data_IF_719417915338
#
_entry.id   IF_719417915338
#
_cell.length_a   1.000
_cell.length_b   1.000
_cell.length_c   1.000
_cell.angle_alpha   90.00
_cell.angle_beta   90.00
_cell.angle_gamma   90.00
#
_symmetry.space_group_name_H-M   'P 1'
#
loop_
_entity.id
_entity.type
_entity.pdbx_description
1 polymer ?
#
# COMPACT_ATOMS: atom_id res chain seq x y z
N UNK A 1 -30.63 -18.05 18.13
CA UNK A 1 -30.97 -19.06 17.02
C UNK A 1 -30.07 -18.41 15.58
N UNK A 2 -30.21 -17.60 15.15
CA UNK A 2 -29.77 -16.56 14.11
C UNK A 2 -28.73 -16.04 13.98
N UNK A 3 -27.63 -16.09 14.84
CA UNK A 3 -26.22 -15.71 15.00
C UNK A 3 -25.69 -17.51 15.15
N UNK A 4 -25.82 -18.78 15.65
CA UNK A 4 -25.19 -19.68 15.51
C UNK A 4 -25.73 -20.23 14.38
N UNK A 5 -26.73 -19.92 13.71
CA UNK A 5 -26.68 -20.88 12.18
C UNK A 5 -25.93 -19.86 11.37
N UNK A 6 -25.99 -18.40 11.09
CA UNK A 6 -24.74 -17.87 10.44
C UNK A 6 -23.16 -17.78 10.64
N UNK A 7 -22.81 -18.60 11.67
CA UNK A 7 -21.76 -18.78 12.27
C UNK A 7 -21.51 -20.51 11.04
N UNK A 8 -22.09 -21.48 11.42
CA UNK A 8 -22.40 -22.77 10.86
C UNK A 8 -22.56 -22.34 9.32
N UNK A 9 -22.63 -21.72 8.57
CA UNK A 9 -23.08 -21.16 7.48
C UNK A 9 -21.37 -20.28 7.10
N UNK A 10 -21.01 -19.87 8.12
CA UNK A 10 -19.34 -19.39 7.62
C UNK A 10 -18.47 -20.41 7.44
N UNK A 11 -18.41 -21.59 8.80
CA UNK A 11 -17.69 -22.38 8.43
C UNK A 11 -17.46 -23.57 8.06
N UNK A 12 -19.11 -23.73 7.10
CA UNK A 12 -19.10 -24.88 5.68
C UNK A 12 -18.55 -23.84 4.29
N UNK A 13 -18.80 -22.54 4.59
CA UNK A 13 -17.91 -21.59 3.67
C UNK A 13 -16.27 -21.75 3.65
N UNK A 14 -16.01 -22.07 4.90
CA UNK A 14 -14.30 -21.86 5.13
C UNK A 14 -14.04 -23.35 4.32
N UNK A 15 -14.86 -24.36 5.20
CA UNK A 15 -15.00 -25.68 4.62
C UNK A 15 -14.72 -26.18 3.27
N UNK A 16 -15.65 -24.85 2.67
CA UNK A 16 -16.08 -25.45 1.23
C UNK A 16 -14.89 -24.51 0.11
N UNK A 17 -14.48 -23.55 1.15
CA UNK A 17 -13.35 -22.86 0.45
C UNK A 17 -11.87 -23.62 0.34
N UNK A 18 -11.82 -24.10 1.30
CA UNK A 18 -10.15 -25.27 1.65
C UNK A 18 -10.80 -26.91 1.02
N UNK A 19 -12.16 -27.10 0.59
CA UNK A 19 -12.16 -28.04 -0.37
C UNK A 19 -12.14 -27.79 -1.35
N UNK A 20 -12.05 -26.73 -2.10
CA UNK A 20 -12.21 -26.51 -3.51
C UNK A 20 -10.87 -26.19 -3.56
N UNK A 21 -9.72 -25.48 -2.84
CA UNK A 21 -8.58 -25.15 -2.82
C UNK A 21 -7.81 -26.97 -2.86
N UNK A 22 -8.19 -28.17 -2.02
CA UNK A 22 -7.80 -29.17 -1.98
C UNK A 22 -7.87 -30.11 -3.33
N UNK A 23 -9.11 -29.41 -3.67
CA UNK A 23 -9.64 -29.62 -5.19
C UNK A 23 -9.12 -29.61 -6.48
N UNK A 24 -8.46 -28.27 -6.00
CA UNK A 24 -7.73 -27.56 -7.68
C UNK A 24 -6.38 -27.96 -7.31
N UNK A 25 -5.63 -28.13 -6.28
CA UNK A 25 -4.96 -28.59 -6.42
C UNK A 25 -4.82 -29.66 -6.87
N UNK A 26 -5.65 -30.72 -6.60
CA UNK A 26 -5.19 -32.28 -7.27
C UNK A 26 -5.40 -32.18 -8.81
N UNK A 27 -6.10 -31.25 -9.10
CA UNK A 27 -6.30 -31.30 -11.27
C UNK A 27 -5.69 -30.42 -11.76
N UNK A 28 -5.20 -29.42 -11.29
CA UNK A 28 -4.40 -28.26 -12.45
C UNK A 28 -4.16 -27.68 -11.49
N UNK A 29 -2.65 -27.72 -11.15
CA UNK A 29 -1.47 -26.75 -10.08
C UNK A 29 -1.66 -25.51 -10.56
N UNK A 30 -2.68 -24.61 -9.70
CA UNK A 30 -2.83 -22.98 -9.47
C UNK A 30 -1.05 -22.48 -8.94
N UNK A 31 -0.66 -23.36 -7.88
CA UNK A 31 0.23 -22.81 -7.16
C UNK A 31 1.70 -23.00 -7.64
N UNK A 32 1.72 -24.16 -8.82
CA UNK A 32 2.55 -23.94 -10.03
C UNK A 32 2.30 -23.29 -10.65
N UNK A 33 1.00 -22.55 -11.43
CA UNK A 33 1.19 -21.57 -12.69
C UNK A 33 1.73 -20.02 -11.92
N UNK A 34 1.01 -19.86 -10.52
CA UNK A 34 1.25 -18.33 -9.57
C UNK A 34 2.64 -18.90 -9.27
N UNK A 35 3.47 -19.91 -9.21
CA UNK A 35 4.81 -19.88 -8.79
C UNK A 35 5.77 -19.62 -10.05
N UNK A 36 5.24 -19.95 -11.17
CA UNK A 36 6.31 -20.21 -12.61
C UNK A 36 5.67 -18.46 -12.86
N UNK A 37 4.54 -17.95 -12.72
CA UNK A 37 4.51 -16.27 -13.40
C UNK A 37 5.67 -15.66 -12.57
N UNK A 38 5.44 -15.77 -11.27
CA UNK A 38 6.37 -15.12 -9.75
C UNK A 38 8.30 -15.07 -10.37
N UNK A 39 8.45 -16.41 -10.86
CA UNK A 39 9.77 -16.52 -11.29
C UNK A 39 10.14 -16.00 -12.48
N UNK A 40 9.15 -15.78 -13.57
CA UNK A 40 9.72 -15.55 -14.36
C UNK A 40 9.30 -13.60 -14.78
N UNK A 41 8.43 -13.13 -13.96
CA UNK A 41 8.34 -11.97 -13.24
C UNK A 41 9.64 -11.55 -12.52
N UNK A 42 10.32 -12.78 -11.85
CA UNK A 42 11.60 -11.78 -10.59
C UNK A 42 12.43 -11.97 -12.31
N UNK A 43 12.77 -12.82 -12.70
CA UNK A 43 13.79 -13.07 -13.96
C UNK A 43 13.73 -11.84 -14.48
N UNK A 44 12.60 -11.18 -14.94
CA UNK A 44 12.22 -10.06 -15.86
C UNK A 44 13.08 -8.96 -15.43
N UNK A 45 12.45 -8.70 -13.99
CA UNK A 45 12.60 -7.60 -13.45
C UNK A 45 14.24 -7.59 -13.02
N UNK A 46 15.31 -8.48 -12.52
CA UNK A 46 16.26 -8.33 -12.08
C UNK A 46 17.68 -8.19 -13.21
N UNK A 47 17.06 -8.96 -14.60
CA UNK A 47 17.60 -8.94 -15.38
C UNK A 47 17.31 -7.63 -16.21
N UNK A 48 16.39 -7.06 -15.87
CA UNK A 48 16.04 -5.56 -16.64
C UNK A 48 16.45 -4.62 -15.34
N UNK A 49 17.01 -4.73 -14.21
CA UNK A 49 16.74 -3.65 -13.24
C UNK A 49 17.18 -2.89 -13.02
N UNK A 50 17.66 -2.33 -14.01
CA UNK A 50 17.80 -0.88 -14.45
C UNK A 50 16.71 0.10 -14.69
N UNK A 51 16.70 -0.60 -15.79
CA UNK A 51 15.07 -0.17 -16.97
C UNK A 51 13.81 -0.22 -16.12
N UNK A 52 13.99 -1.50 -15.33
CA UNK A 52 13.03 -1.35 -14.60
C UNK A 52 12.93 -0.25 -13.15
N UNK A 53 13.68 -0.19 -12.76
CA UNK A 53 13.73 1.00 -11.92
C UNK A 53 13.78 2.38 -12.29
N UNK A 54 14.67 3.11 -13.71
CA UNK A 54 14.09 3.84 -14.47
C UNK A 54 12.66 4.34 -14.28
N UNK A 55 11.97 3.05 -15.37
CA UNK A 55 11.01 3.41 -16.01
C UNK A 55 9.62 3.64 -14.48
N UNK A 56 9.77 2.66 -13.57
CA UNK A 56 8.78 2.53 -12.55
C UNK A 56 9.04 3.72 -12.35
N UNK A 57 10.20 4.62 -11.64
CA UNK A 57 10.22 5.92 -10.88
C UNK A 57 9.48 7.06 -11.64
N UNK A 58 9.82 7.28 -13.35
CA UNK A 58 9.29 7.97 -14.12
C UNK A 58 8.27 7.98 -14.39
N UNK A 59 8.09 7.13 -14.68
CA UNK A 59 6.36 6.47 -14.59
C UNK A 59 5.23 6.97 -14.03
N UNK A 60 5.52 6.99 -12.16
CA UNK A 60 4.95 6.86 -11.27
C UNK A 60 5.05 8.38 -10.83
N UNK A 61 6.22 9.18 -11.35
CA UNK A 61 6.71 10.54 -10.87
C UNK A 61 5.86 11.06 -11.87
N UNK A 62 5.64 11.14 -12.95
CA UNK A 62 4.75 12.05 -13.64
C UNK A 62 3.65 11.69 -13.67
N UNK A 63 2.74 10.39 -13.42
CA UNK A 63 1.78 10.36 -12.82
C UNK A 63 1.03 11.19 -11.45
N UNK A 64 1.89 10.98 -10.93
CA UNK A 64 1.85 11.93 -9.42
C UNK A 64 1.84 13.44 -9.72
N UNK A 65 2.36 14.02 -10.59
CA UNK A 65 2.47 15.38 -11.52
C UNK A 65 1.56 15.87 -11.84
N UNK A 66 1.11 15.40 -12.64
CA UNK A 66 -0.15 15.16 -13.44
C UNK A 66 -1.30 15.11 -12.74
N UNK A 67 -1.84 14.43 -11.53
CA UNK A 67 -2.94 14.03 -10.66
C UNK A 67 -2.83 15.14 -9.84
N UNK A 68 -1.29 16.06 -9.38
CA UNK A 68 -1.52 17.47 -8.75
C UNK A 68 -1.95 18.38 -9.15
N UNK A 69 -1.41 18.33 -10.44
CA UNK A 69 -2.11 19.74 -11.68
C UNK A 69 -3.65 19.89 -11.78
N UNK A 70 -4.08 18.56 -12.47
CA UNK A 70 -5.56 18.37 -12.20
C UNK A 70 -6.32 18.31 -10.92
N UNK A 71 -5.80 17.82 -10.02
CA UNK A 71 -6.29 17.96 -8.48
C UNK A 71 -6.37 19.22 -8.03
N UNK A 72 -5.31 20.48 -8.47
CA UNK A 72 -5.07 22.04 -8.03
C UNK A 72 -6.17 22.69 -8.83
N UNK A 73 -6.32 21.91 -10.26
CA UNK A 73 -7.30 22.63 -11.47
C UNK A 73 -8.54 22.07 -10.87
N UNK A 74 -8.85 21.37 -10.81
CA UNK A 74 -10.15 20.78 -9.70
C UNK A 74 -10.51 21.30 -8.42
N UNK A 75 -9.91 21.81 -7.46
CA UNK A 75 -10.20 22.38 -6.59
C UNK A 75 -10.54 24.06 -6.71
N UNK A 76 -9.84 24.58 -7.15
CA UNK A 76 -9.77 25.78 -7.93
C UNK A 76 -11.12 26.39 -8.89
N UNK A 77 -11.99 25.08 -9.16
CA UNK A 77 -12.68 25.13 -10.03
C UNK A 77 -14.16 25.09 -8.97
N UNK A 78 -13.73 24.40 -8.11
CA UNK A 78 -14.87 23.95 -7.22
C UNK A 78 -15.15 25.12 -6.44
N UNK A 79 -14.03 25.72 -5.80
CA UNK A 79 -14.20 26.84 -5.13
C UNK A 79 -14.59 28.30 -5.91
N UNK A 80 -14.34 28.47 -7.40
CA UNK A 80 -14.72 29.25 -7.83
C UNK A 80 -16.48 29.00 -8.59
N UNK A 81 -17.31 28.00 -8.18
CA UNK A 81 -18.17 27.82 -8.72
C UNK A 81 -19.31 27.43 -7.23
N UNK A 82 -18.47 28.47 -5.73
CA UNK A 82 -18.90 28.07 -4.82
C UNK A 82 -19.55 26.83 -4.27
N UNK A 83 -19.15 25.41 -4.55
CA UNK A 83 -19.65 24.25 -4.08
C UNK A 83 -19.74 24.04 -3.00
N UNK A 84 -20.54 23.96 -1.90
CA UNK A 84 -20.31 23.68 -0.68
C UNK A 84 -19.42 22.30 -0.33
N UNK A 85 -19.21 21.89 -1.08
CA UNK A 85 -17.93 20.44 -0.49
C UNK A 85 -16.75 20.81 -1.69
N UNK A 86 -15.38 21.17 -1.35
CA UNK A 86 -14.33 21.09 -1.91
C UNK A 86 -13.77 19.76 -2.45
N UNK A 87 -14.13 19.31 -3.69
CA UNK A 87 -13.54 18.18 -4.63
C UNK A 87 -12.10 18.00 -4.67
N UNK A 88 -11.32 17.58 -3.52
CA UNK A 88 -9.88 17.21 -3.32
C UNK A 88 -9.33 15.84 -3.76
N UNK A 89 -10.31 14.82 -4.21
CA UNK A 89 -9.98 13.69 -4.36
C UNK A 89 -8.97 13.02 -5.44
N UNK A 90 -8.71 14.01 -6.69
CA UNK A 90 -7.36 13.78 -7.18
C UNK A 90 -6.01 14.15 -6.70
N UNK A 91 -6.02 15.15 -5.55
CA UNK A 91 -5.01 15.52 -4.94
C UNK A 91 -4.20 14.28 -4.03
N UNK A 92 -5.50 13.49 -3.65
CA UNK A 92 -5.31 12.36 -2.49
C UNK A 92 -5.42 11.44 -3.47
N UNK A 93 -5.31 11.37 -4.68
CA UNK A 93 -4.33 10.28 -5.67
C UNK A 93 -3.05 10.67 -5.80
N UNK A 94 -2.51 11.70 -6.04
CA UNK A 94 -1.68 12.29 -6.04
C UNK A 94 -0.57 11.81 -4.86
N UNK A 95 -1.24 12.00 -3.94
CA UNK A 95 -0.31 11.57 -2.67
C UNK A 95 -0.10 9.78 -2.77
N UNK A 96 -1.21 9.09 -3.00
CA UNK A 96 -1.19 7.52 -2.84
C UNK A 96 -0.25 7.58 -3.98
N UNK A 97 -0.15 8.01 -4.79
CA UNK A 97 0.71 7.69 -6.03
C UNK A 97 2.34 8.18 -5.15
N UNK A 98 2.64 9.05 -4.51
CA UNK A 98 3.64 9.76 -4.04
C UNK A 98 4.25 8.50 -3.15
N UNK A 99 3.20 7.69 -2.49
CA UNK A 99 3.73 6.70 -1.53
C UNK A 99 3.70 5.30 -2.14
N UNK A 100 3.15 5.29 -3.70
CA UNK A 100 3.85 4.13 -4.03
C UNK A 100 5.15 4.21 -4.43
N UNK A 101 5.64 5.34 -4.72
CA UNK A 101 7.14 5.77 -5.36
C UNK A 101 7.67 5.42 -4.56
N UNK A 102 7.35 5.64 -3.28
CA UNK A 102 8.81 4.84 -2.36
C UNK A 102 8.92 4.38 -1.91
N UNK A 103 7.56 2.81 -1.95
CA UNK A 103 7.49 1.91 -1.84
C UNK A 103 8.42 0.96 -3.05
N UNK A 104 7.57 1.13 -4.34
CA UNK A 104 8.22 0.57 -5.26
C UNK A 104 9.83 0.94 -5.54
N UNK A 105 10.24 2.41 -5.65
CA UNK A 105 11.56 2.49 -5.66
C UNK A 105 12.47 1.48 -5.07
N UNK A 106 12.08 1.30 -3.90
CA UNK A 106 13.03 0.19 -2.52
C UNK A 106 12.82 -1.04 -3.60
N UNK A 107 11.86 -1.41 -4.11
CA UNK A 107 11.74 -2.81 -4.67
C UNK A 107 12.48 -2.73 -5.84
N UNK A 108 12.26 -2.10 -6.54
CA UNK A 108 13.56 -1.96 -8.05
C UNK A 108 14.84 -1.46 -7.35
N UNK A 109 15.20 -0.70 -6.80
CA UNK A 109 16.64 -0.65 -6.43
C UNK A 109 17.37 -2.00 -5.57
N UNK A 110 16.54 -2.42 -5.47
CA UNK A 110 17.00 -3.95 -5.11
C UNK A 110 16.91 -5.01 -5.90
N UNK A 111 16.52 -4.68 -6.83
CA UNK A 111 16.15 -5.77 -7.86
C UNK A 111 17.25 -5.18 -8.80
N UNK A 112 17.95 -3.82 -8.62
CA UNK A 112 19.11 -2.89 -9.67
C UNK A 112 20.11 -3.56 -8.93
N UNK A 113 20.45 -3.45 -7.53
CA UNK A 113 21.44 -4.42 -6.63
C UNK A 113 21.81 -5.61 -7.42
N UNK A 114 20.56 -6.54 -7.57
CA UNK A 114 20.37 -8.07 -7.74
C UNK A 114 20.86 -8.28 -9.04
N UNK A 115 20.61 -7.21 -9.75
CA UNK A 115 20.96 -7.07 -11.54
C UNK A 115 23.02 -7.31 -11.31
N UNK A 116 23.63 -6.53 -10.67
CA UNK A 116 24.94 -5.85 -10.52
C UNK A 116 25.50 -7.20 -9.65
N UNK A 117 24.91 -8.22 -9.19
CA UNK A 117 25.38 -8.62 -8.11
C UNK A 117 25.45 -10.79 -9.01
N UNK A 118 24.38 -10.68 -10.39
CA UNK A 118 24.19 -11.62 -10.79
C UNK A 118 25.18 -11.31 -12.49
N UNK A 119 25.67 -10.27 -12.53
CA UNK A 119 26.61 -10.19 -14.02
C UNK A 119 25.93 -9.65 -15.63
N UNK A 120 24.26 -9.11 -14.56
CA UNK A 120 23.59 -9.03 -15.87
C UNK A 120 24.28 -7.57 -16.14
N UNK A 121 23.85 -6.38 -15.63
CA UNK A 121 24.33 -5.03 -15.51
C UNK A 121 25.77 -4.72 -14.97
N UNK A 122 26.41 -3.87 -15.23
CA UNK A 122 27.61 -3.08 -14.88
C UNK A 122 27.66 -2.57 -13.73
N UNK A 123 28.28 -2.28 -12.65
CA UNK A 123 28.62 -1.30 -11.35
C UNK A 123 28.73 -0.31 -11.65
N UNK A 124 29.05 0.38 -12.73
CA UNK A 124 29.39 1.64 -13.28
C UNK A 124 28.40 2.49 -13.50
N UNK A 125 27.31 1.91 -13.36
CA UNK A 125 26.13 2.61 -13.37
C UNK A 125 25.16 2.87 -12.44
N UNK A 126 25.93 2.39 -10.93
CA UNK A 126 25.59 2.40 -9.66
C UNK A 126 25.02 3.64 -9.54
N UNK A 127 25.72 4.69 -9.67
CA UNK A 127 25.77 6.23 -9.21
C UNK A 127 24.69 7.26 -10.03
N UNK A 128 24.31 6.60 -11.41
CA UNK A 128 22.96 7.07 -11.97
C UNK A 128 21.94 6.26 -11.42
N UNK A 129 21.95 5.07 -11.57
CA UNK A 129 20.69 4.38 -10.52
C UNK A 129 20.40 5.00 -9.11
N UNK A 130 20.77 5.33 -8.34
CA UNK A 130 21.13 6.09 -6.95
C UNK A 130 20.61 7.47 -7.10
N UNK A 131 21.20 8.12 -8.06
CA UNK A 131 20.04 9.08 -8.38
C UNK A 131 19.00 9.32 -8.66
N UNK A 132 18.43 8.26 -9.46
CA UNK A 132 17.00 8.63 -9.97
C UNK A 132 16.39 7.96 -8.74
N UNK A 133 17.07 7.14 -8.24
CA UNK A 133 16.21 6.71 -6.91
C UNK A 133 15.90 7.77 -5.17
N UNK A 134 17.50 8.70 -5.37
CA UNK A 134 17.24 9.33 -4.26
C UNK A 134 15.96 10.91 -4.98
N UNK A 135 16.62 10.74 -6.01
CA UNK A 135 15.77 12.10 -6.96
C UNK A 135 14.17 11.52 -6.87
N UNK A 136 13.52 10.52 -7.22
CA UNK A 136 12.55 9.27 -6.80
C UNK A 136 12.17 10.04 -5.56
N UNK A 137 13.04 9.73 -4.82
CA UNK A 137 12.39 9.70 -3.16
C UNK A 137 11.98 11.16 -2.78
N UNK A 138 13.08 12.30 -2.98
CA UNK A 138 12.99 13.71 -2.82
C UNK A 138 11.80 14.07 -3.67
N UNK A 139 11.74 13.79 -4.53
CA UNK A 139 10.53 14.74 -5.09
C UNK A 139 9.01 14.17 -4.14
N UNK A 140 8.62 13.16 -3.71
CA UNK A 140 7.72 12.31 -2.79
C UNK A 140 8.13 13.61 -1.67
N UNK A 141 8.81 14.01 -0.93
CA UNK A 141 8.97 14.53 0.11
C UNK A 141 8.15 15.81 -0.62
N UNK A 142 8.48 16.52 -1.40
CA UNK A 142 8.84 17.72 -1.96
C UNK A 142 6.83 18.03 -2.73
N UNK A 143 5.90 16.92 -3.65
CA UNK A 143 4.96 16.58 -3.94
C UNK A 143 3.96 17.07 -2.61
N UNK A 144 4.33 16.02 -1.29
CA UNK A 144 3.30 16.23 -0.06
C UNK A 144 3.61 17.52 0.58
N UNK A 145 4.40 18.24 0.28
CA UNK A 145 4.75 19.83 0.95
C UNK A 145 3.87 20.25 0.44
N UNK A 146 3.98 20.35 -1.16
CA UNK A 146 2.75 20.76 -2.06
C UNK A 146 1.62 20.92 -2.44
N UNK A 147 1.39 19.22 -1.90
CA UNK A 147 -0.44 19.10 -1.83
C UNK A 147 -0.68 19.61 -0.55
N UNK A 148 -0.37 19.44 0.48
CA UNK A 148 -0.89 20.10 2.16
C UNK A 148 -0.66 21.71 2.27
N UNK A 149 0.13 22.02 1.50
CA UNK A 149 0.66 23.77 1.77
C UNK A 149 -0.73 24.47 0.65
N UNK A 150 -0.92 23.26 -0.59
CA UNK A 150 -2.55 24.08 -1.07
C UNK A 150 -3.10 23.80 -0.60
N UNK A 151 -3.73 22.54 0.16
CA UNK A 151 -4.88 22.19 1.19
C UNK A 151 -4.98 23.28 1.97
N UNK A 152 -4.05 24.03 2.66
CA UNK A 152 -4.22 24.91 3.70
C UNK A 152 -4.50 26.09 3.40
N UNK A 153 -4.40 26.58 1.68
CA UNK A 153 -4.56 27.75 1.02
C UNK A 153 -6.47 28.07 1.64
N UNK A 154 -7.10 27.22 1.05
CA UNK A 154 -8.38 26.88 1.49
C UNK A 154 -8.86 26.67 2.74
N UNK A 155 -8.28 25.27 3.30
CA UNK A 155 -8.33 25.25 4.74
C UNK A 155 -7.37 25.78 5.81
N UNK A 156 -7.55 26.95 6.11
CA UNK A 156 -6.57 27.59 7.12
C UNK A 156 -6.02 26.46 8.25
N UNK A 157 -7.54 26.49 8.67
CA UNK A 157 -6.88 25.19 10.07
C UNK A 157 -6.09 23.99 9.98
N UNK A 158 -6.02 23.43 9.00
CA UNK A 158 -5.21 22.36 8.89
C UNK A 158 -3.88 22.41 8.61
N UNK A 159 -3.26 21.57 9.69
CA UNK A 159 -1.38 21.65 9.85
C UNK A 159 -0.95 21.10 8.52
N UNK A 160 0.48 21.59 8.25
CA UNK A 160 0.95 22.13 6.87
C UNK A 160 2.38 21.19 6.78
N UNK A 161 3.10 21.22 8.06
CA UNK A 161 4.45 20.58 7.90
C UNK A 161 4.68 19.33 8.07
N UNK A 162 4.58 18.85 6.70
CA UNK A 162 4.89 17.41 6.56
C UNK A 162 6.03 16.49 6.77
N UNK A 163 7.21 17.13 7.06
CA UNK A 163 8.45 16.89 7.85
C UNK A 163 8.60 16.45 9.34
N UNK A 164 7.45 17.09 10.04
CA UNK A 164 7.17 16.91 11.44
C UNK A 164 7.12 15.67 11.96
N UNK A 165 7.90 14.62 12.73
CA UNK A 165 8.34 12.97 12.60
C UNK A 165 5.87 13.14 13.59
N UNK A 166 5.36 13.68 13.90
CA UNK A 166 4.19 13.71 14.82
C UNK A 166 3.50 14.03 13.73
N UNK A 167 3.96 14.72 12.28
CA UNK A 167 2.64 15.18 11.39
C UNK A 167 0.89 14.42 11.37
N UNK A 168 0.91 13.08 11.12
CA UNK A 168 -0.04 12.38 11.56
C UNK A 168 -0.35 12.63 12.33
N UNK A 169 -0.53 12.45 13.15
CA UNK A 169 -0.98 13.20 14.53
C UNK A 169 -1.83 14.39 14.61
N UNK A 170 -1.03 15.34 14.45
CA UNK A 170 -1.25 16.56 14.52
C UNK A 170 -1.90 17.40 13.33
N UNK A 171 -1.82 16.44 12.13
CA UNK A 171 -2.81 16.32 11.35
C UNK A 171 -4.24 16.11 11.47
N UNK A 172 -4.16 14.88 12.49
CA UNK A 172 -5.42 14.76 12.96
C UNK A 172 -6.27 15.48 13.62
N UNK A 173 -5.28 16.25 14.76
CA UNK A 173 -5.86 16.95 15.55
C UNK A 173 -6.18 18.36 15.47
N UNK A 174 -5.97 18.99 14.11
CA UNK A 174 -6.29 19.57 13.33
C UNK A 174 -7.64 19.43 12.50
N UNK A 175 -8.21 18.49 12.33
CA UNK A 175 -9.24 17.68 11.51
C UNK A 175 -10.63 18.53 12.58
N UNK A 176 -11.39 19.01 11.75
CA UNK A 176 -12.76 19.06 12.71
C UNK A 176 -13.64 17.87 13.45
N UNK A 177 -14.55 17.62 14.24
CA UNK A 177 -15.18 16.31 14.75
C UNK A 177 -15.61 15.20 13.98
N UNK A 178 -16.00 16.10 12.83
CA UNK A 178 -16.86 15.53 12.00
C UNK A 178 -15.51 14.77 10.84
N UNK A 179 -14.69 15.40 10.18
CA UNK A 179 -13.77 15.22 9.06
C UNK A 179 -12.82 13.81 9.98
N UNK A 180 -12.56 13.77 11.52
CA UNK A 180 -11.99 13.30 11.89
C UNK A 180 -12.80 11.78 12.49
N UNK A 181 -13.97 11.91 12.45
CA UNK A 181 -14.87 10.62 12.39
C UNK A 181 -15.02 9.84 10.84
N UNK A 182 -14.77 10.76 10.07
CA UNK A 182 -14.80 10.27 8.45
C UNK A 182 -13.43 9.51 8.43
N UNK A 183 -12.42 10.05 8.57
CA UNK A 183 -11.07 9.65 8.86
C UNK A 183 -11.13 8.13 9.35
N UNK A 184 -11.52 8.24 10.50
CA UNK A 184 -11.21 6.79 11.59
C UNK A 184 -12.49 5.97 11.07
N UNK A 185 -13.46 5.95 10.69
CA UNK A 185 -14.39 5.18 9.59
C UNK A 185 -13.37 4.62 8.59
N UNK A 186 -13.03 5.73 7.55
CA UNK A 186 -12.33 5.41 6.23
C UNK A 186 -11.28 4.27 6.80
N UNK A 187 -10.24 4.59 7.75
CA UNK A 187 -9.37 3.68 8.25
C UNK A 187 -9.75 2.34 8.62
N UNK A 188 -11.04 2.10 9.57
CA UNK A 188 -11.15 1.11 9.92
C UNK A 188 -11.77 0.00 8.58
N UNK A 189 -12.47 0.73 7.88
CA UNK A 189 -12.71 0.19 6.19
C UNK A 189 -11.71 -0.39 6.00
N UNK A 190 -10.50 0.40 5.58
CA UNK A 190 -9.22 0.15 5.36
C UNK A 190 -8.68 -1.40 5.82
N UNK A 191 -8.11 -1.06 7.43
CA UNK A 191 -8.28 -2.49 8.23
C UNK A 191 -8.59 -3.52 8.25
N UNK A 192 -9.85 -3.41 8.07
CA UNK A 192 -10.90 -4.69 7.64
C UNK A 192 -10.55 -5.32 5.85
N UNK A 193 -10.71 -4.35 5.13
CA UNK A 193 -10.23 -4.80 3.91
C UNK A 193 -8.68 -5.88 3.68
N UNK A 194 -7.58 -4.60 4.16
CA UNK A 194 -6.23 -5.06 4.91
C UNK A 194 -6.41 -6.73 5.51
N UNK A 195 -7.23 -7.05 6.05
CA UNK A 195 -7.15 -7.66 7.09
C UNK A 195 -7.61 -9.12 6.20
N UNK A 196 -8.50 -8.91 5.12
CA UNK A 196 -8.98 -10.27 4.41
C UNK A 196 -7.81 -10.37 3.08
N UNK A 197 -7.01 -9.14 2.48
CA UNK A 197 -5.68 -9.42 1.79
C UNK A 197 -4.95 -10.10 2.47
N UNK A 198 -3.92 -9.74 3.63
CA UNK A 198 -3.03 -10.65 4.43
C UNK A 198 -3.68 -12.02 4.17
N UNK A 199 -4.67 -12.33 4.85
CA UNK A 199 -5.76 -13.73 4.70
C UNK A 199 -5.25 -14.68 3.67
N UNK A 200 -5.71 -13.84 2.61
CA UNK A 200 -5.34 -14.40 1.01
C UNK A 200 -4.27 -14.17 0.30
N UNK A 201 -3.33 -13.46 1.22
CA UNK A 201 -2.05 -13.82 0.68
C UNK A 201 -1.43 -14.76 1.64
N UNK A 202 -1.66 -15.46 2.82
CA UNK A 202 -1.05 -16.88 3.43
C UNK A 202 -1.78 -17.67 3.01
N UNK A 203 -2.79 -17.84 2.30
CA UNK A 203 -3.44 -18.96 1.28
C UNK A 203 -2.67 -19.20 0.31
N UNK A 204 -2.37 -17.85 -0.75
CA UNK A 204 -1.58 -18.19 -2.15
C UNK A 204 -0.20 -18.26 -1.45
N UNK A 205 0.46 -17.86 -0.74
CA UNK A 205 1.92 -18.87 -0.66
C UNK A 205 2.02 -20.19 0.06
N UNK A 206 0.91 -19.74 0.76
CA UNK A 206 0.33 -21.63 1.53
C UNK A 206 0.53 -22.71 0.18
N UNK A 207 -0.79 -21.89 -0.74
CA UNK A 207 -1.01 -23.27 -1.79
C UNK A 207 0.59 -23.57 -2.66
N UNK A 208 0.57 -21.97 -3.12
CA UNK A 208 2.64 -21.95 -3.93
C UNK A 208 3.56 -23.19 -2.96
N UNK A 209 4.09 -23.23 -1.57
CA UNK A 209 4.82 -23.52 -1.19
C UNK A 209 3.94 -25.35 -0.88
N UNK A 210 3.27 -25.59 -1.29
CA UNK A 210 2.12 -27.07 -0.93
C UNK A 210 2.59 -27.76 -2.05
N UNK A 211 2.91 -26.95 -3.93
CA UNK A 211 3.03 -27.55 -4.86
C UNK A 211 4.24 -27.50 -5.67
N UNK A 212 5.09 -26.80 -5.06
CA UNK A 212 6.28 -26.52 -5.07
C UNK A 212 7.40 -26.28 -4.11
N UNK A 213 8.73 -26.53 -4.61
CA UNK A 213 9.92 -26.18 -2.99
C UNK A 213 9.92 -24.27 -3.17
N UNK A 214 9.08 -23.62 -3.15
CA UNK A 214 8.48 -22.54 -2.72
C UNK A 214 9.24 -22.25 -1.33
N UNK A 215 10.15 -21.43 -0.71
CA UNK A 215 10.20 -21.15 0.32
C UNK A 215 8.76 -20.17 1.16
N UNK A 216 8.55 -21.05 2.10
CA UNK A 216 7.46 -20.13 2.70
C UNK A 216 7.84 -19.45 3.50
N UNK A 217 8.96 -18.26 3.79
CA UNK A 217 9.43 -17.49 4.92
C UNK A 217 8.05 -16.11 4.46
N UNK A 218 7.25 -15.83 2.70
CA UNK A 218 6.45 -15.55 3.16
C UNK A 218 5.02 -15.42 3.65
N UNK A 219 4.66 -16.77 3.64
CA UNK A 219 3.83 -16.72 4.57
C UNK A 219 3.68 -16.61 5.99
N UNK A 220 4.76 -16.85 6.50
CA UNK A 220 5.08 -16.84 7.77
C UNK A 220 5.25 -15.18 7.89
N UNK A 221 5.77 -14.47 6.91
CA UNK A 221 5.39 -12.76 7.21
C UNK A 221 4.43 -12.16 7.22
N UNK A 222 3.46 -12.50 6.18
CA UNK A 222 2.53 -12.02 6.30
C UNK A 222 1.26 -12.71 7.56
N UNK A 223 1.63 -13.88 7.79
CA UNK A 223 1.13 -14.32 8.89
C UNK A 223 1.34 -13.66 10.68
N UNK A 224 3.09 -12.85 10.70
CA UNK A 224 3.53 -11.84 11.83
C UNK A 224 2.60 -11.07 11.55
N UNK A 225 2.61 -10.50 10.49
CA UNK A 225 1.85 -8.75 10.17
C UNK A 225 0.32 -9.15 10.55
N UNK A 226 -0.32 -10.20 10.53
CA UNK A 226 -1.72 -10.48 10.68
C UNK A 226 -1.75 -10.67 12.21
N UNK A 227 -0.76 -11.42 13.19
CA UNK A 227 -0.88 -11.40 14.20
C UNK A 227 -0.90 -10.34 15.15
N UNK A 228 0.01 -9.27 14.56
CA UNK A 228 0.70 -8.01 15.11
C UNK A 228 -0.43 -6.68 14.86
N UNK A 229 -0.90 -7.18 13.92
CA UNK A 229 -1.97 -6.24 13.56
C UNK A 229 -3.51 -6.40 14.52
N UNK A 230 -3.55 -7.77 14.93
CA UNK A 230 -4.38 -8.24 15.96
C UNK A 230 -4.69 -8.00 17.62
N UNK A 231 -3.64 -8.23 17.80
CA UNK A 231 -2.51 -7.52 19.14
C UNK A 231 -2.69 -6.51 19.25
N UNK A 232 -1.74 -5.23 18.34
CA UNK A 232 -2.10 -3.92 18.53
C UNK A 232 -3.93 -3.08 18.92
N UNK A 233 -4.44 -4.34 17.70
CA UNK A 233 -6.05 -4.21 17.96
C UNK A 233 -6.40 -4.16 19.07
N UNK A 234 -6.17 -5.35 19.37
CA UNK A 234 -7.18 -5.45 20.99
C UNK A 234 -6.43 -4.65 22.32
N UNK A 235 -4.60 -4.28 21.85
CA UNK A 235 -4.21 -3.75 22.78
C UNK A 235 -4.92 -1.85 23.05
N UNK A 236 -5.11 -1.55 22.05
CA UNK A 236 -6.10 0.00 21.67
C UNK A 236 -7.53 -0.07 22.21
N UNK A 237 -8.49 -1.31 22.19
CA UNK A 237 -9.19 -1.51 22.42
C UNK A 237 -9.21 -1.16 24.27
N UNK A 238 -8.47 -2.01 24.99
CA UNK A 238 -8.52 -2.21 26.25
C UNK A 238 -7.64 -1.04 26.66
N UNK A 239 -7.21 -0.47 26.15
CA UNK A 239 -6.64 0.88 26.67
C UNK A 239 -7.90 2.26 26.60
N UNK A 240 -8.63 2.24 25.59
CA UNK A 240 -9.65 3.06 25.26
C UNK A 240 -10.56 2.64 26.37
N UNK A 241 -10.89 1.31 26.83
CA UNK A 241 -11.70 1.11 27.74
C UNK A 241 -11.28 1.51 29.62
N UNK A 242 -10.28 1.93 29.79
CA UNK A 242 -9.28 2.61 30.82
C UNK A 242 -9.48 3.82 30.98
N UNK A 243 -9.40 4.59 30.07
CA UNK A 243 -9.71 6.21 29.77
C UNK A 243 -11.33 6.65 29.80
N UNK A 244 -12.11 5.69 29.70
CA UNK A 244 -13.68 5.58 29.97
C UNK A 244 -14.39 5.92 31.43
N UNK A 245 -13.08 5.71 32.48
CA UNK A 245 -13.56 5.73 34.29
C UNK A 245 -13.14 7.17 34.63
#
# INVERSE_FOLDING_TARGET
MKSKFKSILILIGIGFIGGIFGFMSSRNSLGLLIYDFIIDLDKALYKNGFNALVISILSLSVAAWIFYFLGKAQVKRSLKNEEGYVKDFLLGISMVITACIAIFGIIFFANFMRSISEDYITNKIFGIALAVFIIGVLQTLVLNQLIVGFIKTYNPEKYENTLDIKFGKKYMDSLDEREQLEAYRAGFKTYKALTYIIFFLVLITGLVSMETNANVIPMFLFGILFAIGMIIYIYNVIDGEKHKK
#
